data_IF_889852087466
#
_entry.id   IF_889852087466
#
_cell.length_a   1.000
_cell.length_b   1.000
_cell.length_c   1.000
_cell.angle_alpha   90.00
_cell.angle_beta   90.00
_cell.angle_gamma   90.00
#
_symmetry.space_group_name_H-M   'P 1'
#
loop_
_entity.id
_entity.type
_entity.pdbx_description
1 polymer ?
#
# COMPACT_ATOMS: atom_id res chain seq x y z
N UNK A 1 -8.50 -29.72 5.86
CA UNK A 1 -6.88 -29.08 5.33
C UNK A 1 -6.81 -27.68 4.82
N UNK A 2 -6.35 -26.80 5.37
CA UNK A 2 -5.85 -25.43 4.29
C UNK A 2 -5.08 -25.90 3.43
N UNK A 3 -5.53 -25.81 2.14
CA UNK A 3 -4.23 -24.94 1.10
C UNK A 3 -3.99 -23.70 1.01
N UNK A 4 -2.63 -23.51 0.67
CA UNK A 4 -2.31 -22.15 0.35
C UNK A 4 -3.18 -21.67 -1.17
N UNK A 5 -3.47 -20.41 -1.14
CA UNK A 5 -4.13 -19.84 -1.98
C UNK A 5 -2.74 -18.96 -2.67
N UNK A 6 -2.61 -19.48 -4.53
CA UNK A 6 -2.00 -18.73 -5.24
C UNK A 6 -2.33 -17.52 -5.63
N UNK A 7 -2.47 -16.56 -5.36
CA UNK A 7 -3.22 -15.21 -6.38
C UNK A 7 -1.78 -14.47 -7.46
N UNK A 8 -2.72 -14.53 -8.58
CA UNK A 8 -1.90 -13.38 -9.52
C UNK A 8 -2.83 -12.52 -9.62
N UNK A 9 -2.59 -11.11 -9.86
CA UNK A 9 -3.38 -9.73 -9.68
C UNK A 9 -3.58 -9.88 -11.35
N UNK A 10 -4.90 -9.84 -11.80
CA UNK A 10 -5.49 -9.59 -13.61
C UNK A 10 -4.64 -8.41 -14.26
N UNK A 11 -4.68 -7.50 -13.53
CA UNK A 11 -2.96 -5.81 -13.98
C UNK A 11 -1.64 -6.83 -14.31
N UNK A 12 -1.08 -7.90 -13.67
CA UNK A 12 -0.06 -8.23 -13.82
C UNK A 12 0.31 -8.86 -14.89
N UNK A 13 -0.94 -9.59 -15.51
CA UNK A 13 -1.13 -10.44 -16.76
C UNK A 13 -0.47 -9.56 -17.95
N UNK A 14 -0.50 -8.39 -17.91
CA UNK A 14 -0.41 -7.37 -19.13
C UNK A 14 1.36 -7.20 -19.14
N UNK A 15 2.55 -7.66 -17.94
CA UNK A 15 2.88 -7.47 -18.17
C UNK A 15 4.78 -9.13 -19.03
N UNK A 16 3.88 -9.93 -19.25
CA UNK A 16 4.08 -10.99 -20.56
C UNK A 16 4.32 -11.78 -19.23
N UNK A 17 4.93 -13.19 -19.93
CA UNK A 17 4.40 -14.30 -19.50
C UNK A 17 5.65 -14.91 -18.64
N UNK A 18 6.97 -14.10 -18.67
CA UNK A 18 8.23 -14.49 -17.98
C UNK A 18 7.51 -13.32 -16.35
N UNK A 19 7.06 -12.41 -16.87
CA UNK A 19 6.62 -11.69 -15.18
C UNK A 19 5.83 -12.14 -14.41
N UNK A 20 4.86 -12.83 -15.21
CA UNK A 20 3.94 -13.68 -14.87
C UNK A 20 4.37 -15.06 -13.97
N UNK A 21 5.20 -15.76 -14.51
CA UNK A 21 6.12 -16.64 -14.18
C UNK A 21 6.57 -16.35 -12.91
N UNK A 22 7.84 -15.03 -12.63
CA UNK A 22 8.21 -14.41 -11.92
C UNK A 22 7.27 -14.41 -10.19
N UNK A 23 6.22 -13.50 -10.96
CA UNK A 23 5.09 -13.99 -9.81
C UNK A 23 4.79 -15.50 -9.45
N UNK A 24 4.46 -16.06 -10.46
CA UNK A 24 4.00 -17.40 -9.67
C UNK A 24 5.81 -18.12 -9.11
N UNK A 25 6.72 -18.30 -9.07
CA UNK A 25 7.39 -18.75 -8.28
C UNK A 25 7.76 -17.34 -6.98
N UNK A 26 7.55 -16.63 -7.07
CA UNK A 26 7.36 -15.87 -5.63
C UNK A 26 6.21 -16.14 -4.76
N UNK A 27 5.07 -16.78 -5.00
CA UNK A 27 4.05 -17.49 -4.40
C UNK A 27 4.20 -18.55 -4.00
N UNK A 28 5.22 -19.16 -5.12
CA UNK A 28 5.64 -20.46 -4.58
C UNK A 28 6.45 -20.99 -3.89
N UNK A 29 7.32 -19.52 -3.33
CA UNK A 29 8.12 -19.70 -2.88
C UNK A 29 7.52 -19.33 -0.68
N UNK A 30 6.23 -18.33 -0.60
CA UNK A 30 5.48 -19.01 0.12
C UNK A 30 4.58 -20.27 0.56
N UNK A 31 4.06 -21.01 -0.30
CA UNK A 31 3.79 -22.28 -0.49
C UNK A 31 4.95 -23.21 -0.33
N UNK A 32 6.20 -23.35 -0.55
CA UNK A 32 6.67 -23.85 -0.23
C UNK A 32 7.42 -23.46 1.31
N UNK A 33 7.41 -22.15 1.79
CA UNK A 33 7.36 -22.04 3.20
C UNK A 33 6.38 -22.80 4.21
N UNK A 34 5.29 -22.43 3.81
CA UNK A 34 4.18 -23.04 4.37
C UNK A 34 4.36 -25.05 4.46
N UNK A 35 4.56 -25.33 3.75
CA UNK A 35 4.87 -27.09 3.59
C UNK A 35 5.88 -27.39 4.36
N UNK A 36 6.80 -26.65 4.57
CA UNK A 36 8.09 -26.64 5.19
C UNK A 36 8.13 -26.38 6.41
N UNK A 37 6.86 -25.11 6.98
CA UNK A 37 6.99 -24.82 8.48
C UNK A 37 7.72 -24.00 8.92
N UNK A 38 8.20 -23.18 8.12
CA UNK A 38 8.89 -22.18 7.96
C UNK A 38 7.84 -20.51 7.73
N UNK A 39 8.57 -19.86 8.35
CA UNK A 39 8.14 -18.59 8.91
C UNK A 39 8.88 -17.39 8.10
N UNK A 40 8.33 -17.51 6.93
CA UNK A 40 9.23 -16.57 5.62
C UNK A 40 8.79 -15.03 5.49
N UNK A 41 7.50 -14.72 6.45
CA UNK A 41 7.26 -12.92 6.65
C UNK A 41 6.63 -13.12 8.18
N UNK A 42 6.99 -11.69 8.03
CA UNK A 42 6.61 -11.01 9.64
C UNK A 42 5.76 -10.00 9.25
N UNK A 43 4.87 -8.62 10.65
CA UNK A 43 4.34 -7.91 10.37
C UNK A 43 3.01 -8.21 9.78
N UNK A 44 2.39 -9.30 9.95
CA UNK A 44 1.24 -9.85 9.39
C UNK A 44 1.16 -9.91 7.75
N UNK A 45 2.32 -10.76 7.83
CA UNK A 45 2.43 -11.04 6.24
C UNK A 45 3.04 -10.14 5.27
N UNK A 46 2.98 -8.27 6.15
CA UNK A 46 3.68 -7.32 5.22
C UNK A 46 5.81 -7.26 4.69
N UNK A 47 5.79 -7.97 5.69
CA UNK A 47 7.62 -8.13 5.52
C UNK A 47 7.67 -9.68 5.43
N UNK A 48 8.75 -9.24 4.34
CA UNK A 48 9.88 -11.00 3.65
C UNK A 48 11.07 -10.69 4.45
N UNK A 49 11.22 -11.96 5.26
CA UNK A 49 12.80 -12.06 6.10
C UNK A 49 13.41 -12.78 4.69
N UNK A 50 14.57 -13.08 5.50
CA UNK A 50 15.96 -13.43 5.00
C UNK A 50 15.35 -15.43 4.40
N UNK A 51 14.47 -15.45 5.18
CA UNK A 51 13.98 -16.97 5.03
C UNK A 51 13.03 -17.05 3.81
N UNK A 52 12.19 -16.35 3.82
CA UNK A 52 11.78 -16.38 2.04
C UNK A 52 12.59 -15.66 0.65
N UNK A 53 13.98 -15.01 1.49
CA UNK A 53 14.55 -14.71 0.28
C UNK A 53 15.06 -16.31 -0.27
N UNK A 54 15.80 -16.98 0.89
CA UNK A 54 16.35 -18.49 0.76
C UNK A 54 15.16 -19.21 0.07
N UNK A 55 14.20 -18.94 0.65
CA UNK A 55 13.49 -20.33 -0.23
C UNK A 55 13.20 -19.89 -2.17
N UNK A 56 12.86 -18.38 -2.03
CA UNK A 56 12.86 -17.72 -3.31
C UNK A 56 14.16 -18.04 -3.99
N UNK A 57 15.55 -17.80 -3.78
CA UNK A 57 16.22 -17.87 -4.53
C UNK A 57 16.53 -19.90 -4.52
N UNK A 58 16.02 -20.89 -3.91
CA UNK A 58 16.13 -22.45 -4.52
C UNK A 58 15.27 -22.33 -5.40
N UNK A 59 14.04 -21.56 -5.99
CA UNK A 59 13.19 -21.75 -7.20
C UNK A 59 13.65 -20.79 -8.26
N UNK A 60 15.11 -20.40 -7.93
CA UNK A 60 15.74 -19.55 -8.72
C UNK A 60 15.42 -18.21 -9.19
N UNK A 61 14.90 -17.92 -8.43
CA UNK A 61 14.49 -15.73 -8.34
C UNK A 61 15.33 -15.54 -7.68
N UNK A 62 15.99 -14.03 -8.12
CA UNK A 62 16.91 -13.10 -7.28
C UNK A 62 15.77 -12.57 -6.39
N UNK A 63 15.88 -12.16 -5.64
CA UNK A 63 15.43 -11.28 -4.62
C UNK A 63 16.14 -10.01 -3.91
N UNK A 64 15.95 -9.05 -4.22
CA UNK A 64 16.22 -7.87 -3.45
C UNK A 64 15.88 -7.21 -2.33
N UNK A 65 15.99 -5.95 -1.42
CA UNK A 65 15.44 -5.57 -0.42
C UNK A 65 15.00 -4.36 -0.78
N UNK A 66 13.73 -4.48 -0.30
CA UNK A 66 13.18 -3.34 -0.38
C UNK A 66 13.00 -2.96 1.32
N UNK A 67 13.00 -1.53 1.85
CA UNK A 67 13.50 -1.36 2.92
C UNK A 67 11.54 -1.25 3.62
N UNK A 68 10.67 -1.07 3.36
CA UNK A 68 9.54 -1.44 3.82
C UNK A 68 8.84 -2.65 3.58
N UNK A 69 8.91 -3.69 2.60
CA UNK A 69 7.76 -4.51 2.35
C UNK A 69 9.36 -6.10 2.92
N UNK A 70 10.86 -5.27 3.00
CA UNK A 70 11.73 -6.50 3.37
C UNK A 70 12.37 -7.28 1.64
N UNK A 71 12.35 -8.30 1.81
CA UNK A 71 13.09 -9.16 1.07
C UNK A 71 11.80 -9.60 -0.39
N UNK A 72 11.15 -8.54 -1.06
CA UNK A 72 10.75 -8.58 -1.94
C UNK A 72 10.40 -8.67 -2.97
N UNK A 73 10.92 -7.64 -4.29
CA UNK A 73 11.01 -7.34 -5.50
C UNK A 73 12.08 -8.50 -6.01
N UNK A 74 11.17 -9.16 -7.08
CA UNK A 74 12.05 -10.46 -6.98
C UNK A 74 12.08 -10.35 -9.15
N UNK A 75 13.09 -10.48 -9.55
CA UNK A 75 13.02 -10.79 -10.71
C UNK A 75 13.96 -12.39 -11.08
N UNK A 76 13.54 -12.53 -12.09
CA UNK A 76 13.89 -13.84 -13.02
C UNK A 76 15.30 -13.79 -13.63
N UNK A 77 16.16 -14.47 -13.53
CA UNK A 77 17.73 -14.34 -14.02
C UNK A 77 17.60 -14.90 -15.26
N UNK A 78 18.50 -15.12 -16.44
CA UNK A 78 18.88 -15.55 -17.95
C UNK A 78 18.47 -17.06 -17.26
N UNK A 79 19.62 -17.94 -16.77
CA UNK A 79 18.98 -18.93 -16.15
C UNK A 79 17.64 -19.58 -15.93
N UNK A 80 17.16 -19.28 -15.46
CA UNK A 80 15.54 -19.42 -15.15
C UNK A 80 14.90 -19.45 -16.14
N UNK A 81 15.15 -18.09 -16.39
CA UNK A 81 14.08 -18.26 -18.28
C UNK A 81 14.35 -19.00 -18.94
N UNK A 82 15.70 -19.54 -18.98
CA UNK A 82 15.88 -20.83 -19.89
C UNK A 82 15.52 -22.31 -19.25
N UNK A 83 15.04 -22.27 -18.02
CA UNK A 83 14.91 -23.56 -17.23
C UNK A 83 13.47 -23.88 -17.57
N UNK A 84 12.64 -22.89 -17.46
CA UNK A 84 11.16 -22.48 -17.70
C UNK A 84 10.97 -22.40 -19.00
N UNK A 85 11.39 -21.98 -20.29
CA UNK A 85 11.45 -21.68 -21.48
C UNK A 85 9.98 -22.16 -22.28
N UNK A 86 9.57 -23.04 -21.91
CA UNK A 86 8.49 -24.08 -22.59
C UNK A 86 7.48 -23.47 -21.92
N UNK A 87 7.71 -23.42 -20.11
CA UNK A 87 6.72 -22.91 -19.58
C UNK A 87 6.10 -21.40 -20.02
N UNK A 88 7.32 -20.59 -19.88
CA UNK A 88 6.75 -19.16 -20.55
C UNK A 88 6.13 -19.31 -21.91
N UNK A 89 6.64 -19.90 -22.86
CA UNK A 89 6.32 -19.71 -24.42
C UNK A 89 4.45 -20.63 -24.22
N UNK A 90 4.22 -21.57 -23.51
CA UNK A 90 2.77 -21.73 -23.21
C UNK A 90 1.96 -20.55 -22.51
N UNK A 91 2.78 -19.90 -21.24
CA UNK A 91 1.83 -19.14 -21.03
C UNK A 91 1.67 -17.89 -21.65
N UNK A 92 2.60 -17.27 -22.59
CA UNK A 92 2.53 -16.46 -23.57
C UNK A 92 1.62 -17.21 -24.04
N UNK A 93 1.24 -17.87 -24.87
CA UNK A 93 0.17 -18.36 -25.55
C UNK A 93 -1.45 -18.07 -25.20
N UNK A 94 -1.49 -18.43 -24.04
CA UNK A 94 -2.68 -17.97 -23.08
C UNK A 94 -3.26 -17.06 -22.38
N UNK A 95 -2.21 -16.24 -22.22
CA UNK A 95 -1.97 -14.47 -21.21
C UNK A 95 -2.66 -14.09 -22.32
N UNK A 96 -4.28 -14.35 -23.14
CA UNK A 96 -5.32 -13.18 -23.88
C UNK A 96 -5.72 -12.35 -23.10
N UNK A 97 -5.63 -12.55 -22.18
CA UNK A 97 -6.66 -11.70 -21.08
C UNK A 97 -6.39 -11.13 -19.68
N UNK A 98 -6.47 -9.96 -19.73
CA UNK A 98 -5.43 -9.00 -18.49
C UNK A 98 -6.67 -8.22 -18.20
N UNK A 99 -6.86 -7.94 -17.17
CA UNK A 99 -7.83 -6.51 -16.76
C UNK A 99 -6.72 -5.43 -16.67
N UNK A 100 -7.16 -4.57 -17.50
CA UNK A 100 -6.48 -2.99 -17.66
C UNK A 100 -6.71 -2.28 -16.50
N UNK A 101 -5.59 -1.92 -16.24
CA UNK A 101 -5.53 -0.84 -15.09
C UNK A 101 -6.35 0.20 -15.83
N UNK A 102 -7.56 0.30 -15.13
CA UNK A 102 -8.46 1.82 -14.55
C UNK A 102 -6.93 2.57 -14.35
N UNK A 103 -6.49 2.95 -15.10
CA UNK A 103 -5.81 4.73 -15.30
C UNK A 103 -6.68 5.36 -14.37
N UNK A 104 -6.97 5.49 -13.27
CA UNK A 104 -7.39 6.14 -12.38
C UNK A 104 -7.37 7.56 -13.21
N UNK A 105 -8.16 8.34 -13.95
CA UNK A 105 -7.98 9.40 -14.62
C UNK A 105 -7.77 10.09 -13.36
N UNK A 106 -6.48 10.68 -12.85
CA UNK A 106 -6.14 11.50 -12.01
C UNK A 106 -7.43 12.15 -11.51
N UNK A 107 -8.34 11.69 -10.52
CA UNK A 107 -9.22 12.36 -9.70
C UNK A 107 -7.93 12.82 -8.89
N UNK A 108 -7.60 14.18 -9.04
CA UNK A 108 -6.90 14.91 -7.90
C UNK A 108 -7.48 14.54 -6.83
N UNK A 109 -7.05 13.53 -5.76
CA UNK A 109 -7.23 13.16 -4.36
C UNK A 109 -8.08 14.71 -3.72
N UNK A 110 -9.08 14.90 -3.59
CA UNK A 110 -9.58 16.10 -2.68
C UNK A 110 -9.18 15.92 -1.67
N UNK A 111 -8.66 16.78 -1.02
CA UNK A 111 -7.61 16.41 -0.07
C UNK A 111 -9.17 16.45 1.39
N UNK A 112 -8.57 14.85 1.94
CA UNK A 112 -9.34 14.55 2.82
C UNK A 112 -9.73 15.41 3.68
N UNK A 113 -11.11 15.57 4.79
CA UNK A 113 -11.19 16.66 4.86
C UNK A 113 -10.99 15.90 6.72
N UNK A 114 -10.26 17.26 6.91
CA UNK A 114 -10.05 17.27 8.50
C UNK A 114 -10.47 16.68 9.52
N UNK A 115 -10.10 16.07 10.57
CA UNK A 115 -10.62 15.36 11.08
C UNK A 115 -11.22 16.27 12.36
N UNK A 116 -12.52 15.62 12.54
CA UNK A 116 -13.27 16.01 13.67
C UNK A 116 -12.62 15.59 15.06
N UNK A 117 -12.61 16.39 16.18
CA UNK A 117 -12.42 16.62 17.63
C UNK A 117 -13.39 16.99 18.58
N UNK A 118 -13.60 16.37 19.53
CA UNK A 118 -14.25 16.24 20.85
C UNK A 118 -13.86 17.44 22.25
N UNK A 119 -14.20 17.42 22.81
CA UNK A 119 -13.22 18.15 24.12
C UNK A 119 -12.46 17.23 24.77
N UNK A 120 -12.61 16.18 24.67
CA UNK A 120 -11.95 15.21 25.34
C UNK A 120 -10.97 14.52 24.69
N UNK A 121 -10.34 15.36 23.55
CA UNK A 121 -9.52 15.00 22.09
C UNK A 121 -9.44 13.48 21.93
N UNK A 122 -10.45 13.28 21.71
CA UNK A 122 -11.04 12.06 20.67
C UNK A 122 -10.94 12.62 19.10
N UNK A 123 -10.47 11.49 18.27
CA UNK A 123 -10.96 12.40 16.69
C UNK A 123 -11.66 11.21 15.93
N UNK A 124 -12.20 11.74 15.14
CA UNK A 124 -12.84 10.62 13.84
C UNK A 124 -12.55 11.27 12.71
N UNK A 125 -13.14 10.80 11.94
CA UNK A 125 -12.82 11.12 10.43
C UNK A 125 -14.48 11.20 9.73
N UNK A 126 -15.08 11.93 9.50
CA UNK A 126 -16.06 11.80 9.28
C UNK A 126 -16.21 13.06 7.28
N UNK A 127 -17.24 12.53 6.85
CA UNK A 127 -17.62 13.47 5.38
C UNK A 127 -18.48 14.72 6.34
N UNK A 128 -18.19 16.14 5.50
CA UNK A 128 -18.94 17.03 6.01
C UNK A 128 -20.38 16.74 5.92
N UNK A 129 -20.86 16.04 4.79
CA UNK A 129 -22.33 15.94 4.76
C UNK A 129 -22.93 14.72 6.13
N UNK A 130 -22.34 13.95 6.68
CA UNK A 130 -22.64 13.50 7.71
C UNK A 130 -22.52 14.02 8.78
N UNK A 131 -21.59 15.32 9.51
CA UNK A 131 -22.05 16.29 10.33
C UNK A 131 -22.64 17.48 10.07
N UNK A 132 -23.27 17.59 9.19
CA UNK A 132 -24.24 18.68 8.81
C UNK A 132 -25.68 18.03 9.12
N UNK A 133 -26.05 16.58 8.66
CA UNK A 133 -27.55 16.08 8.97
C UNK A 133 -27.52 15.73 10.54
N UNK A 134 -26.54 15.56 10.84
CA UNK A 134 -26.89 15.45 12.60
C UNK A 134 -25.38 15.76 13.32
N UNK A 135 -25.63 16.39 14.69
CA UNK A 135 -24.53 16.31 15.45
C UNK A 135 -24.15 14.37 16.27
N UNK A 136 -22.34 14.54 15.82
CA UNK A 136 -22.08 13.24 16.41
C UNK A 136 -21.29 13.35 17.30
N UNK A 137 -22.04 12.65 19.05
CA UNK A 137 -22.17 13.11 20.00
C UNK A 137 -20.64 12.10 20.91
N UNK A 138 -19.76 12.49 21.94
CA UNK A 138 -18.44 11.62 22.29
C UNK A 138 -19.66 10.76 23.30
N UNK A 139 -19.35 9.35 23.00
CA UNK A 139 -19.66 8.99 23.85
C UNK A 139 -18.81 8.69 25.49
N UNK A 140 -17.91 9.60 25.92
CA UNK A 140 -17.07 9.57 26.75
C UNK A 140 -16.99 10.80 27.34
N UNK A 141 -17.00 11.79 26.74
CA UNK A 141 -17.54 13.18 27.03
C UNK A 141 -18.90 13.72 27.12
N UNK A 142 -19.54 13.11 26.53
CA UNK A 142 -20.75 14.07 26.01
C UNK A 142 -20.95 15.46 24.85
N UNK A 143 -19.41 15.68 24.40
CA UNK A 143 -19.49 16.80 23.32
C UNK A 143 -19.66 16.46 22.17
N UNK A 144 -19.99 17.36 21.00
CA UNK A 144 -19.93 17.32 19.91
C UNK A 144 -18.69 16.89 19.12
N UNK A 145 -18.50 16.32 17.70
CA UNK A 145 -17.31 16.34 17.32
C UNK A 145 -17.09 17.63 16.25
N UNK A 146 -16.23 18.24 16.35
CA UNK A 146 -16.22 19.56 15.87
C UNK A 146 -14.88 19.11 14.98
N UNK A 147 -14.94 19.85 13.06
CA UNK A 147 -13.39 19.98 12.94
C UNK A 147 -12.70 20.51 13.24
N UNK A 148 -11.60 19.93 13.20
CA UNK A 148 -10.23 20.66 13.72
C UNK A 148 -9.68 21.64 12.55
N UNK A 149 -10.02 22.69 12.49
CA UNK A 149 -9.35 23.79 12.17
C UNK A 149 -8.49 24.66 12.39
N UNK A 150 -7.74 24.78 11.75
CA UNK A 150 -6.51 25.98 12.35
C UNK A 150 -7.62 27.26 12.86
N UNK A 151 -6.92 28.04 13.87
CA UNK A 151 -7.55 28.88 14.36
C UNK A 151 -7.30 30.47 13.38
N UNK A 152 -8.11 30.65 12.54
CA UNK A 152 -8.08 31.48 11.98
C UNK A 152 -7.30 33.24 12.11
N UNK A 153 -7.04 33.29 13.71
CA UNK A 153 -7.51 34.24 14.41
C UNK A 153 -5.67 35.06 14.64
N UNK A 154 -4.80 34.65 14.02
CA UNK A 154 -3.36 34.96 14.23
C UNK A 154 -3.04 35.95 13.40
N UNK A 155 -3.61 36.41 12.28
CA UNK A 155 -3.02 37.66 11.89
C UNK A 155 -4.00 39.34 11.77
N UNK A 156 -3.32 39.74 13.08
CA UNK A 156 -4.15 41.03 13.04
C UNK A 156 -3.85 41.99 14.57
N UNK A 157 -2.31 41.91 14.69
CA UNK A 157 -2.11 43.18 15.17
C UNK A 157 -0.65 44.08 15.48
N UNK A 158 -0.26 44.25 14.81
CA UNK A 158 0.91 45.11 14.60
C UNK A 158 1.12 46.49 13.76
N UNK A 159 0.34 47.41 14.30
CA UNK A 159 0.20 48.58 14.06
C UNK A 159 1.72 49.02 15.21
N UNK A 160 2.57 49.59 14.09
CA UNK A 160 3.83 50.12 14.53
C UNK A 160 3.87 51.22 13.76
N UNK A 161 3.14 52.96 13.71
CA UNK A 161 4.01 54.09 14.11
C UNK A 161 5.19 54.44 13.74
N UNK A 162 6.31 54.51 13.19
CA UNK A 162 7.17 55.40 13.93
C UNK A 162 7.16 56.53 13.10
N UNK A 163 6.88 57.66 13.85
CA UNK A 163 6.79 59.01 13.01
C UNK A 163 8.25 59.62 13.44
N UNK A 164 9.39 59.21 12.74
CA UNK A 164 10.40 59.91 12.83
C UNK A 164 10.61 61.25 12.01
N UNK A 165 10.50 62.69 12.58
CA UNK A 165 11.18 64.04 11.85
C UNK A 165 12.54 63.87 12.20
N UNK A 166 13.32 64.61 11.72
CA UNK A 166 13.94 65.49 12.35
C UNK A 166 15.57 65.24 11.05
N UNK A 167 15.57 66.59 10.66
CA UNK A 167 16.94 66.97 10.14
C UNK A 167 18.09 67.05 9.11
#
# INVERSE_FOLDING_TARGET
MRLPEVFVGGEGLVRGAADVLGTLLHEAAHALAHVRDIKDTSRQGRWHNAKFKALAEELGIEVSKDPRIGWSPTTIPTSTRETYAEVIAELGRVLRLHRAVEVAGGKEKKPSPPPCVCECGRKIRVSPTVLVADPITCGVCGTDFAPDLPDQNEDGAGDGMDEGAGE
#
